data_IF_523365934850
#
_entry.id   IF_523365934850
#
_cell.length_a   1.000
_cell.length_b   1.000
_cell.length_c   1.000
_cell.angle_alpha   90.00
_cell.angle_beta   90.00
_cell.angle_gamma   90.00
#
_symmetry.space_group_name_H-M   'P 1'
#
loop_
_entity.id
_entity.type
_entity.pdbx_description
1 polymer ?
#
# COMPACT_ATOMS: atom_id res chain seq x y z
N UNK A 1 -45.17 54.46 -2.40
CA UNK A 1 -44.91 54.58 -3.79
C UNK A 1 -45.09 52.83 -4.16
N UNK A 2 -46.15 52.68 -5.35
CA UNK A 2 -45.98 52.01 -5.84
C UNK A 2 -46.01 52.66 -7.30
N UNK A 3 -45.78 51.26 -8.67
CA UNK A 3 -46.04 50.14 -8.90
C UNK A 3 -45.32 48.87 -9.43
N UNK A 4 -45.64 47.69 -9.18
CA UNK A 4 -45.39 46.64 -10.24
C UNK A 4 -46.08 46.82 -11.59
N UNK A 5 -45.70 45.71 -12.67
CA UNK A 5 -46.09 45.79 -13.40
C UNK A 5 -47.04 44.07 -13.91
N UNK A 6 -48.25 44.04 -13.72
CA UNK A 6 -48.97 43.12 -14.65
C UNK A 6 -48.56 42.35 -15.23
N UNK A 7 -49.36 40.83 -15.26
CA UNK A 7 -50.14 40.16 -16.06
C UNK A 7 -50.10 40.02 -17.60
N UNK A 8 -50.55 38.90 -18.33
CA UNK A 8 -51.12 37.87 -17.84
C UNK A 8 -51.25 37.08 -19.19
N UNK A 9 -52.14 35.78 -19.58
CA UNK A 9 -52.36 35.37 -20.36
C UNK A 9 -52.25 33.63 -20.66
N UNK A 10 -53.12 32.51 -19.82
CA UNK A 10 -53.48 31.45 -20.49
C UNK A 10 -54.49 31.33 -21.12
N UNK A 11 -54.31 30.54 -21.96
CA UNK A 11 -55.64 29.31 -22.66
C UNK A 11 -55.71 28.52 -23.29
N UNK A 12 -56.54 27.41 -23.24
CA UNK A 12 -55.47 25.85 -24.11
C UNK A 12 -57.20 25.89 -25.09
N UNK A 13 -57.08 24.62 -25.56
CA UNK A 13 -56.71 23.68 -26.59
C UNK A 13 -58.08 23.65 -27.44
N UNK A 14 -57.35 23.25 -29.10
CA UNK A 14 -57.90 22.54 -29.93
C UNK A 14 -58.07 21.20 -30.87
N UNK A 15 -58.95 20.51 -30.57
CA UNK A 15 -58.97 19.27 -31.64
C UNK A 15 -59.82 19.03 -33.01
N UNK A 16 -59.13 19.07 -33.89
CA UNK A 16 -59.86 18.26 -34.73
C UNK A 16 -58.75 16.98 -35.62
N UNK A 17 -59.35 15.93 -36.10
CA UNK A 17 -59.09 15.37 -37.00
C UNK A 17 -60.67 15.18 -38.10
N UNK A 18 -60.89 14.41 -38.61
CA UNK A 18 -59.75 12.94 -39.98
C UNK A 18 -59.75 13.17 -41.29
N UNK A 19 -59.39 12.63 -41.97
CA UNK A 19 -60.02 11.80 -43.31
C UNK A 19 -59.13 12.19 -44.51
N UNK A 20 -57.92 11.08 -45.25
CA UNK A 20 -58.60 10.13 -45.54
C UNK A 20 -57.46 9.81 -46.75
N UNK A 21 -57.50 8.20 -46.79
CA UNK A 21 -57.60 6.95 -48.22
C UNK A 21 -56.83 7.00 -48.90
N UNK A 22 -55.52 6.09 -48.91
CA UNK A 22 -55.11 5.43 -50.26
C UNK A 22 -54.10 4.50 -50.08
N UNK A 23 -55.07 2.89 -50.38
CA UNK A 23 -54.14 1.78 -50.14
C UNK A 23 -54.18 1.08 -50.91
N UNK A 24 -52.62 0.09 -51.36
CA UNK A 24 -52.46 -0.93 -52.11
C UNK A 24 -51.81 -1.90 -51.48
N UNK A 25 -52.15 -3.18 -51.79
CA UNK A 25 -52.18 -4.35 -50.52
C UNK A 25 -51.14 -5.42 -51.36
N UNK A 26 -50.69 -6.53 -50.40
CA UNK A 26 -50.63 -7.41 -50.80
C UNK A 26 -49.22 -8.15 -51.37
N UNK A 27 -48.59 -9.28 -51.07
CA UNK A 27 -48.77 -10.59 -50.36
C UNK A 27 -48.00 -10.88 -48.71
N UNK A 28 -48.22 -11.18 -47.69
CA UNK A 28 -47.55 -12.69 -46.97
C UNK A 28 -47.57 -13.82 -47.79
N UNK A 29 -46.39 -14.78 -47.47
CA UNK A 29 -45.55 -15.21 -46.38
C UNK A 29 -44.34 -16.04 -46.07
N UNK A 30 -44.09 -16.18 -44.84
CA UNK A 30 -43.44 -17.26 -44.64
C UNK A 30 -42.57 -17.07 -43.58
N UNK A 31 -42.64 -18.25 -43.20
CA UNK A 31 -42.18 -18.75 -41.58
C UNK A 31 -40.42 -19.23 -41.73
N UNK A 32 -39.51 -18.48 -41.73
CA UNK A 32 -38.09 -18.84 -41.46
C UNK A 32 -37.96 -18.89 -40.18
N UNK A 33 -36.87 -19.92 -39.54
CA UNK A 33 -36.69 -20.13 -37.75
C UNK A 33 -34.72 -19.58 -38.41
N UNK A 34 -35.03 -18.26 -37.37
CA UNK A 34 -33.65 -17.54 -37.52
C UNK A 34 -33.40 -17.50 -35.70
N UNK A 35 -31.71 -18.51 -36.27
CA UNK A 35 -31.47 -18.84 -34.85
C UNK A 35 -31.10 -17.70 -33.25
N UNK A 36 -31.20 -18.16 -32.30
CA UNK A 36 -31.19 -17.76 -31.27
C UNK A 36 -29.67 -17.01 -31.13
N UNK A 37 -29.40 -15.89 -31.09
CA UNK A 37 -27.93 -14.85 -30.80
C UNK A 37 -28.42 -14.81 -29.62
N UNK A 38 -28.60 -16.20 -28.53
CA UNK A 38 -27.93 -15.86 -27.29
C UNK A 38 -26.39 -15.17 -27.18
N UNK A 39 -26.38 -14.07 -26.74
CA UNK A 39 -25.42 -12.74 -26.58
C UNK A 39 -24.08 -13.67 -25.83
N UNK A 40 -22.60 -13.85 -26.45
CA UNK A 40 -21.82 -14.27 -26.02
C UNK A 40 -21.07 -12.86 -26.27
N UNK A 41 -21.58 -12.18 -25.95
CA UNK A 41 -20.80 -10.57 -25.19
C UNK A 41 -19.87 -11.01 -23.89
N UNK A 42 -19.12 -12.00 -24.68
CA UNK A 42 -17.88 -12.03 -23.49
C UNK A 42 -17.43 -10.54 -22.32
N UNK A 43 -17.91 -11.22 -21.02
CA UNK A 43 -16.99 -10.48 -20.11
C UNK A 43 -15.60 -10.19 -20.57
N UNK A 44 -15.05 -9.59 -21.03
CA UNK A 44 -13.69 -9.03 -21.67
C UNK A 44 -12.79 -9.59 -20.01
N UNK A 45 -12.23 -10.21 -19.96
CA UNK A 45 -10.91 -10.90 -18.87
C UNK A 45 -10.24 -9.54 -18.74
N UNK A 46 -10.99 -9.12 -17.14
CA UNK A 46 -10.21 -8.08 -16.72
C UNK A 46 -8.77 -8.20 -16.88
N UNK A 47 -7.92 -7.58 -17.61
CA UNK A 47 -6.32 -7.24 -17.82
C UNK A 47 -5.61 -6.61 -17.50
N UNK A 48 -5.30 -6.58 -16.59
CA UNK A 48 -3.91 -5.24 -15.79
C UNK A 48 -3.00 -5.60 -16.32
N UNK A 49 -2.44 -4.55 -17.23
CA UNK A 49 -0.90 -4.18 -18.09
C UNK A 49 -0.36 -3.64 -17.17
N UNK A 50 1.29 -3.76 -17.11
CA UNK A 50 1.93 -2.75 -16.96
C UNK A 50 1.64 -2.08 -15.55
N UNK A 51 1.24 -2.88 -14.64
CA UNK A 51 0.96 -1.77 -13.22
C UNK A 51 2.50 -2.14 -12.24
N UNK A 52 2.82 -0.84 -12.20
CA UNK A 52 3.88 -1.12 -11.10
C UNK A 52 3.57 -1.45 -9.56
N UNK A 53 4.53 -2.65 -9.34
CA UNK A 53 4.70 -3.60 -8.50
C UNK A 53 6.35 -3.30 -7.85
N UNK A 54 6.18 -3.97 -6.65
CA UNK A 54 7.22 -4.81 -6.18
C UNK A 54 6.85 -6.20 -5.31
N UNK A 55 7.84 -7.59 -5.72
CA UNK A 55 7.73 -8.67 -4.94
C UNK A 55 7.73 -8.29 -3.47
N UNK A 56 6.91 -9.24 -2.82
CA UNK A 56 7.12 -8.99 -1.13
C UNK A 56 7.78 -10.52 -1.07
N UNK A 57 7.23 -11.35 -1.52
CA UNK A 57 7.17 -12.66 -1.23
C UNK A 57 7.02 -13.66 -2.40
N UNK A 58 7.73 -15.31 -2.50
CA UNK A 58 6.96 -16.05 -3.74
C UNK A 58 7.09 -17.28 -2.91
N UNK A 59 6.29 -18.26 -3.00
CA UNK A 59 6.07 -19.71 -2.84
C UNK A 59 6.30 -20.43 -4.08
N UNK A 60 6.30 -21.72 -3.64
CA UNK A 60 6.53 -22.56 -4.35
C UNK A 60 5.11 -23.19 -4.82
N UNK A 61 4.29 -23.38 -6.00
CA UNK A 61 3.42 -23.92 -6.73
C UNK A 61 3.59 -25.17 -7.08
N UNK A 62 4.57 -25.42 -8.47
CA UNK A 62 4.14 -26.47 -8.88
C UNK A 62 5.92 -26.96 -8.70
N UNK A 63 6.14 -28.04 -9.51
CA UNK A 63 7.38 -28.53 -10.32
C UNK A 63 7.93 -26.73 -10.80
N UNK A 64 7.35 -26.30 -11.46
CA UNK A 64 7.92 -25.44 -12.66
C UNK A 64 7.32 -23.45 -12.04
N UNK A 65 6.19 -23.92 -11.13
CA UNK A 65 5.67 -22.49 -11.29
C UNK A 65 5.80 -22.22 -9.64
N UNK A 66 5.74 -20.62 -9.65
CA UNK A 66 5.67 -19.94 -8.53
C UNK A 66 4.30 -19.04 -8.01
N UNK A 67 3.27 -19.28 -6.64
CA UNK A 67 2.99 -17.79 -6.28
C UNK A 67 3.77 -16.39 -6.12
N UNK A 68 3.91 -15.51 -6.63
CA UNK A 68 4.08 -14.18 -6.17
C UNK A 68 3.16 -13.29 -5.52
N UNK A 69 3.66 -12.63 -4.30
CA UNK A 69 3.16 -11.93 -3.59
C UNK A 69 3.18 -10.73 -4.07
N UNK A 70 2.56 -10.00 -4.64
CA UNK A 70 3.08 -9.04 -4.92
C UNK A 70 2.88 -7.47 -4.43
N UNK A 71 3.17 -6.10 -4.26
CA UNK A 71 2.90 -5.07 -3.70
C UNK A 71 1.94 -4.19 -4.94
N UNK A 72 1.25 -3.61 -5.22
CA UNK A 72 0.95 -2.91 -6.42
C UNK A 72 0.36 -1.78 -6.13
N UNK A 73 0.47 -0.59 -7.15
CA UNK A 73 0.09 0.74 -7.08
C UNK A 73 -1.56 0.69 -6.88
N UNK A 74 -1.95 0.37 -7.90
CA UNK A 74 -3.26 0.68 -7.79
C UNK A 74 -4.42 -0.51 -7.63
N UNK A 75 -3.87 -1.80 -6.84
CA UNK A 75 -4.54 -2.91 -6.83
C UNK A 75 -4.05 -3.34 -5.36
N UNK A 76 -3.34 -2.95 -4.42
CA UNK A 76 -2.74 -3.35 -3.16
C UNK A 76 -2.10 -4.65 -3.67
N UNK A 77 -2.20 -5.52 -2.39
CA UNK A 77 -1.59 -6.45 -2.39
C UNK A 77 -2.34 -7.89 -3.01
N UNK A 78 -1.52 -8.25 -4.08
CA UNK A 78 -1.77 -9.28 -5.31
C UNK A 78 -1.07 -10.39 -4.70
N UNK A 79 -2.22 -11.65 -5.51
CA UNK A 79 -1.17 -12.64 -5.33
C UNK A 79 -1.37 -13.44 -6.75
N UNK A 80 -0.25 -13.44 -7.33
CA UNK A 80 -0.03 -14.23 -8.66
C UNK A 80 0.25 -15.11 -9.38
N UNK A 81 0.10 -16.17 -9.52
CA UNK A 81 0.83 -17.44 -10.31
C UNK A 81 1.73 -16.97 -11.63
N UNK A 82 2.50 -17.46 -11.18
CA UNK A 82 3.62 -17.11 -12.63
C UNK A 82 4.38 -18.68 -12.81
N UNK A 83 3.28 -18.83 -14.10
CA UNK A 83 3.50 -20.21 -14.71
C UNK A 83 4.90 -20.27 -15.34
N UNK A 84 5.85 -21.46 -15.26
CA UNK A 84 7.14 -22.23 -16.05
C UNK A 84 7.95 -21.07 -14.93
N UNK A 85 7.89 -20.15 -14.30
CA UNK A 85 8.78 -19.36 -13.49
C UNK A 85 10.48 -19.98 -12.87
N UNK A 86 9.84 -20.87 -13.06
CA UNK A 86 11.42 -21.96 -12.12
C UNK A 86 12.23 -22.71 -13.81
N UNK A 87 11.59 -22.42 -14.61
CA UNK A 87 12.15 -23.04 -16.15
C UNK A 87 13.26 -22.41 -16.47
N UNK A 88 14.56 -22.99 -17.09
CA UNK A 88 15.69 -22.17 -17.11
C UNK A 88 15.51 -21.00 -18.01
N UNK A 89 14.88 -21.32 -18.90
CA UNK A 89 14.28 -20.80 -19.94
C UNK A 89 13.17 -19.67 -20.23
N UNK A 90 12.86 -19.36 -18.46
CA UNK A 90 12.05 -18.73 -18.21
C UNK A 90 12.05 -17.46 -18.02
N UNK A 91 11.27 -16.44 -18.69
CA UNK A 91 11.56 -15.17 -18.83
C UNK A 91 11.00 -14.01 -16.99
N UNK A 92 10.54 -14.75 -16.54
CA UNK A 92 10.00 -14.57 -15.40
C UNK A 92 11.15 -14.98 -14.51
N UNK A 93 12.13 -15.87 -14.52
CA UNK A 93 13.27 -16.76 -13.77
C UNK A 93 14.40 -15.38 -13.19
N UNK A 94 14.21 -14.27 -13.90
CA UNK A 94 15.60 -13.25 -13.85
C UNK A 94 14.93 -11.83 -12.65
N UNK A 95 13.93 -11.81 -13.43
CA UNK A 95 12.99 -10.52 -12.60
C UNK A 95 12.25 -10.44 -11.48
N UNK A 96 11.72 -11.58 -11.36
CA UNK A 96 10.59 -11.51 -10.00
C UNK A 96 12.21 -11.81 -8.63
N UNK A 97 12.29 -10.68 -8.48
CA UNK A 97 13.31 -10.45 -7.35
C UNK A 97 12.75 -9.62 -6.63
N UNK A 98 12.25 -10.06 -4.96
CA UNK A 98 12.26 -8.97 -4.03
C UNK A 98 12.92 -6.88 -4.31
N UNK A 99 12.80 -6.23 -3.49
CA UNK A 99 13.07 -4.73 -3.71
C UNK A 99 14.00 -4.12 -4.88
N UNK A 100 13.02 -4.94 -5.95
CA UNK A 100 13.50 -4.65 -7.64
C UNK A 100 11.72 -3.71 -8.09
N UNK A 101 11.72 -2.51 -8.80
CA UNK A 101 10.80 -2.64 -9.60
C UNK A 101 10.40 -2.90 -10.29
N UNK A 102 8.81 -2.93 -10.64
CA UNK A 102 8.67 -4.16 -11.99
C UNK A 102 7.64 -3.51 -12.17
N UNK A 103 7.28 -3.89 -13.46
CA UNK A 103 5.56 -3.69 -14.12
C UNK A 103 5.20 -4.88 -14.44
N UNK A 104 4.05 -5.35 -13.95
CA UNK A 104 3.74 -6.39 -13.62
C UNK A 104 2.51 -6.41 -14.78
N UNK A 105 2.12 -7.31 -15.30
CA UNK A 105 0.64 -7.76 -16.18
C UNK A 105 0.10 -9.16 -16.12
N UNK A 106 -0.92 -8.75 -15.57
CA UNK A 106 -1.64 -10.40 -15.10
C UNK A 106 -3.10 -10.14 -15.46
N UNK A 107 -4.16 -11.49 -15.18
CA UNK A 107 -5.32 -11.48 -15.91
C UNK A 107 -5.86 -12.23 -15.48
N UNK A 108 -7.55 -12.82 -15.21
CA UNK A 108 -8.07 -13.76 -14.41
C UNK A 108 -8.97 -13.24 -13.34
N UNK A 109 -9.93 -13.95 -12.75
CA UNK A 109 -11.12 -13.29 -11.92
C UNK A 109 -10.95 -14.07 -10.47
N UNK A 110 -9.87 -15.35 -10.47
CA UNK A 110 -9.70 -15.56 -8.75
C UNK A 110 -9.12 -15.23 -8.03
N UNK A 111 -9.02 -15.68 -7.03
CA UNK A 111 -7.95 -15.20 -5.56
C UNK A 111 -6.67 -14.77 -6.01
N UNK A 112 -6.35 -15.78 -6.88
CA UNK A 112 -4.90 -15.78 -7.34
C UNK A 112 -4.78 -16.20 -9.00
N UNK A 113 -4.53 -14.95 -9.52
CA UNK A 113 -4.29 -14.32 -10.73
C UNK A 113 -3.50 -14.93 -11.20
N UNK A 114 -3.46 -14.93 -13.07
CA UNK A 114 -1.90 -15.71 -13.75
C UNK A 114 -1.20 -14.34 -14.05
N UNK A 115 -0.12 -14.22 -13.72
CA UNK A 115 1.16 -13.40 -14.17
C UNK A 115 0.99 -13.72 -16.03
N UNK A 116 1.12 -12.55 -16.56
CA UNK A 116 1.43 -12.65 -18.04
C UNK A 116 2.02 -12.03 -18.53
N UNK A 117 2.86 -10.71 -17.79
CA UNK A 117 4.12 -10.24 -17.96
C UNK A 117 4.77 -9.59 -16.51
N UNK A 118 5.95 -9.68 -16.78
CA UNK A 118 7.07 -8.70 -15.86
C UNK A 118 8.29 -8.57 -16.36
N UNK A 119 8.20 -7.13 -16.32
CA UNK A 119 9.31 -5.99 -16.57
C UNK A 119 10.20 -5.58 -15.48
N UNK A 120 11.34 -5.56 -15.57
CA UNK A 120 12.34 -4.91 -14.63
C UNK A 120 12.36 -3.35 -15.01
N UNK A 121 11.62 -2.29 -14.07
CA UNK A 121 11.76 -1.03 -14.19
C UNK A 121 13.12 -0.26 -14.50
N UNK A 122 13.66 -0.50 -13.62
CA UNK A 122 14.78 -0.27 -13.71
C UNK A 122 15.76 0.68 -12.62
N UNK A 123 16.90 1.37 -12.95
CA UNK A 123 17.09 2.09 -11.90
C UNK A 123 17.50 1.84 -10.21
N UNK A 124 17.85 0.69 -9.92
CA UNK A 124 18.17 0.51 -8.72
C UNK A 124 18.87 -0.78 -8.12
N UNK A 125 19.95 -0.49 -7.91
CA UNK A 125 20.93 -1.42 -6.91
C UNK A 125 20.45 -2.49 -6.17
N UNK A 126 20.62 -3.11 -6.03
CA UNK A 126 19.93 -4.49 -5.15
C UNK A 126 20.42 -3.67 -3.71
N UNK A 127 19.41 -3.38 -2.68
CA UNK A 127 20.49 -3.68 -1.42
C UNK A 127 21.48 -4.21 -0.64
N UNK A 128 22.20 -4.23 0.10
CA UNK A 128 22.88 -5.16 0.54
C UNK A 128 22.99 -5.23 1.97
N UNK A 129 23.75 -6.61 2.89
CA UNK A 129 23.82 -6.44 4.55
C UNK A 129 22.58 -6.06 4.91
N UNK A 130 22.78 -5.05 5.76
CA UNK A 130 21.35 -4.43 6.88
C UNK A 130 20.32 -3.79 5.98
N UNK A 131 20.76 -2.69 4.79
CA UNK A 131 19.41 -2.77 3.95
C UNK A 131 18.85 -3.68 3.11
N UNK A 132 19.72 -4.97 3.17
CA UNK A 132 18.55 -6.00 1.98
C UNK A 132 17.85 -5.97 4.05
N UNK A 133 18.14 -6.49 4.68
CA UNK A 133 17.29 -6.97 6.30
C UNK A 133 16.32 -6.19 6.18
N UNK A 134 16.44 -4.75 6.53
CA UNK A 134 15.55 -3.78 6.34
C UNK A 134 14.60 -3.56 5.08
N UNK A 135 14.87 -3.79 3.56
CA UNK A 135 13.65 -4.23 2.71
C UNK A 135 12.89 -5.38 3.06
N UNK A 136 13.42 -6.42 3.46
CA UNK A 136 13.09 -7.56 3.93
C UNK A 136 11.80 -7.68 4.98
N UNK A 137 12.11 -7.10 6.18
CA UNK A 137 11.18 -6.57 6.99
C UNK A 137 10.32 -5.60 6.32
N UNK A 138 10.58 -4.77 6.12
CA UNK A 138 9.16 -4.03 4.97
C UNK A 138 8.35 -4.96 4.63
N UNK A 139 8.67 -5.51 3.55
CA UNK A 139 8.16 -6.85 2.83
C UNK A 139 7.04 -7.59 3.93
N UNK A 140 7.79 -7.88 5.17
CA UNK A 140 6.77 -8.94 6.05
C UNK A 140 5.98 -8.13 6.60
N UNK A 141 6.28 -6.99 6.92
CA UNK A 141 5.16 -5.99 7.50
C UNK A 141 4.15 -5.59 6.36
N UNK A 142 4.48 -5.09 5.59
CA UNK A 142 3.11 -5.20 4.26
C UNK A 142 2.42 -6.76 4.10
N UNK A 143 3.75 -7.90 4.17
CA UNK A 143 2.59 -9.40 4.18
C UNK A 143 1.46 -9.31 5.56
N UNK A 144 1.97 -9.03 6.41
CA UNK A 144 1.35 -8.83 7.66
C UNK A 144 0.03 -8.07 8.10
N UNK A 145 0.17 -7.03 7.83
CA UNK A 145 -0.80 -5.62 7.83
C UNK A 145 -1.47 -5.51 6.80
N UNK A 146 -1.52 -5.79 5.37
CA UNK A 146 -1.72 -5.34 4.24
C UNK A 146 -3.06 -6.70 4.11
N UNK A 147 -4.19 -6.54 3.38
CA UNK A 147 -5.54 -6.96 3.21
C UNK A 147 -4.79 -7.03 1.83
N UNK A 148 -5.44 -8.13 1.01
CA UNK A 148 -5.50 -8.57 -0.14
C UNK A 148 -6.06 -8.02 -0.78
N UNK A 149 -5.69 -7.20 -2.16
CA UNK A 149 -6.96 -6.42 -3.07
C UNK A 149 -7.37 -4.84 -2.83
N UNK A 150 -6.75 -4.11 -1.37
CA UNK A 150 -6.75 -3.29 -1.10
C UNK A 150 -5.89 -2.18 -1.11
N UNK A 151 -6.13 -1.27 -2.23
CA UNK A 151 -5.55 -0.45 -2.86
C UNK A 151 -4.82 1.02 -2.03
N UNK A 152 -3.22 1.17 -1.64
CA UNK A 152 -2.71 1.71 -0.97
C UNK A 152 -1.83 2.58 -1.85
N UNK A 153 -1.81 3.63 -2.85
CA UNK A 153 -1.54 3.93 -4.18
C UNK A 153 -0.20 5.19 -3.48
N UNK A 154 -0.31 5.59 -1.89
CA UNK A 154 0.22 7.10 -1.19
C UNK A 154 1.35 5.62 -0.78
N UNK A 155 1.07 4.84 0.44
CA UNK A 155 1.85 3.60 0.82
C UNK A 155 2.71 3.07 -0.30
N UNK A 156 2.36 2.57 -1.30
CA UNK A 156 3.09 2.06 -2.52
C UNK A 156 4.43 3.22 -2.71
N UNK A 157 3.74 4.43 -2.84
CA UNK A 157 4.67 5.54 -3.35
C UNK A 157 5.84 5.68 -2.07
N UNK A 158 5.41 5.60 -0.87
CA UNK A 158 6.46 5.42 0.57
C UNK A 158 7.61 4.26 0.02
N UNK A 159 6.55 3.33 0.16
CA UNK A 159 7.32 1.76 -0.14
C UNK A 159 8.63 1.87 -1.64
N UNK A 160 8.40 2.57 -2.42
CA UNK A 160 8.88 2.59 -3.65
C UNK A 160 10.25 3.68 -3.23
N UNK A 161 10.04 4.74 -2.09
CA UNK A 161 10.84 6.06 -1.97
C UNK A 161 12.04 5.23 -0.61
N UNK A 162 11.25 4.19 0.13
CA UNK A 162 11.82 3.42 0.66
C UNK A 162 12.89 2.48 0.33
N UNK A 163 12.75 1.51 -0.83
CA UNK A 163 13.85 0.91 -1.61
C UNK A 163 14.85 2.09 -2.06
N UNK A 164 14.27 2.63 -2.82
CA UNK A 164 15.26 4.02 -2.80
C UNK A 164 16.26 4.28 -2.13
N UNK A 165 16.27 4.84 -1.01
CA UNK A 165 16.86 5.20 0.00
C UNK A 165 17.56 3.94 0.34
N UNK A 166 17.46 2.28 0.73
CA UNK A 166 18.16 1.18 1.01
C UNK A 166 19.23 0.54 -0.27
N UNK A 167 18.51 1.22 -1.62
CA UNK A 167 19.12 0.73 -2.59
C UNK A 167 20.76 1.90 -2.85
N UNK A 168 20.56 3.13 -1.91
CA UNK A 168 21.75 4.19 -1.92
C UNK A 168 22.89 3.96 -1.57
N UNK A 169 24.11 4.49 -1.91
CA UNK A 169 25.55 4.74 -1.33
C UNK A 169 24.61 5.11 0.87
N UNK A 170 24.22 5.92 0.50
CA UNK A 170 24.27 6.71 1.64
C UNK A 170 23.16 5.38 2.83
N UNK A 171 22.59 4.65 2.45
CA UNK A 171 21.45 3.89 2.95
C UNK A 171 22.50 3.47 4.58
N UNK A 172 23.29 3.42 4.81
CA UNK A 172 24.06 2.96 6.64
C UNK A 172 23.44 3.90 6.99
N UNK A 173 23.40 5.21 6.53
CA UNK A 173 23.56 6.47 7.66
C UNK A 173 21.95 6.59 7.94
N UNK A 174 20.89 6.29 6.58
CA UNK A 174 19.39 6.85 6.70
C UNK A 174 18.40 5.66 6.88
N UNK A 175 18.97 4.31 6.70
CA UNK A 175 18.13 3.18 6.68
C UNK A 175 17.35 3.03 8.14
N UNK A 176 17.82 3.34 9.57
CA UNK A 176 16.99 2.94 10.29
C UNK A 176 15.92 4.53 10.33
N UNK A 177 16.34 5.70 10.02
CA UNK A 177 15.20 6.32 10.08
C UNK A 177 14.33 6.43 8.77
N UNK A 178 14.55 5.66 7.96
CA UNK A 178 13.58 5.72 6.57
C UNK A 178 12.46 4.24 6.85
N UNK A 179 12.99 3.26 7.51
CA UNK A 179 12.50 2.26 8.16
C UNK A 179 11.01 3.19 9.19
N UNK A 180 11.52 3.75 9.98
CA UNK A 180 10.42 4.42 11.04
C UNK A 180 9.72 5.52 10.62
N UNK A 181 10.33 6.41 9.34
CA UNK A 181 9.56 6.95 8.46
C UNK A 181 7.66 5.74 7.49
N UNK A 182 8.53 4.81 7.07
CA UNK A 182 7.58 3.70 6.44
C UNK A 182 6.56 3.54 7.65
N UNK A 183 7.30 2.65 8.55
CA UNK A 183 6.53 1.88 9.61
C UNK A 183 4.96 2.76 10.22
N UNK A 184 5.54 4.07 10.66
CA UNK A 184 4.66 5.73 10.67
C UNK A 184 3.22 5.43 9.45
N UNK A 185 3.89 5.65 8.31
CA UNK A 185 2.84 5.76 7.31
C UNK A 185 2.44 4.46 7.26
N UNK A 186 2.63 3.04 7.42
CA UNK A 186 2.34 2.14 7.16
C UNK A 186 0.92 1.71 8.23
N UNK A 187 1.85 2.03 9.28
CA UNK A 187 0.58 2.03 10.93
C UNK A 187 -0.64 3.38 10.15
N UNK A 188 -0.24 4.31 9.80
CA UNK A 188 -1.59 5.25 9.58
C UNK A 188 -2.48 5.01 8.44
N UNK A 189 -1.96 4.61 7.27
CA UNK A 189 -2.52 3.43 6.07
C UNK A 189 -3.62 2.26 6.12
N UNK A 190 -3.09 1.39 7.80
CA UNK A 190 -3.69 0.86 8.26
C UNK A 190 -4.52 0.73 9.44
N UNK A 191 -4.89 2.10 8.96
CA UNK A 191 -5.66 2.61 10.68
C UNK A 191 -5.11 2.15 11.76
N UNK A 192 -3.78 1.99 12.56
CA UNK A 192 -3.08 1.55 13.43
C UNK A 192 -2.62 2.53 13.97
N UNK A 193 -2.23 3.89 13.44
CA UNK A 193 -1.14 4.90 14.06
C UNK A 193 -2.71 5.83 14.68
N UNK A 194 -2.39 6.07 15.92
CA UNK A 194 -3.14 7.08 16.52
C UNK A 194 -2.83 8.32 16.42
N UNK A 195 -3.38 9.82 16.38
CA UNK A 195 -3.33 11.09 16.53
C UNK A 195 -1.63 11.22 17.11
N UNK A 196 -0.88 11.75 16.30
CA UNK A 196 0.36 11.88 17.45
C UNK A 196 0.43 13.42 18.00
N UNK A 197 -0.26 14.63 17.97
CA UNK A 197 -0.29 15.63 17.90
C UNK A 197 -1.55 16.26 19.35
N UNK A 198 -2.58 14.78 19.90
CA UNK A 198 -2.75 15.30 20.96
C UNK A 198 -2.78 14.11 21.72
N UNK A 199 -2.71 14.05 23.03
CA UNK A 199 -3.34 13.09 23.70
C UNK A 199 -4.31 12.29 23.84
N UNK A 200 -4.43 10.57 23.82
CA UNK A 200 -5.44 10.24 22.85
C UNK A 200 -6.73 10.03 23.84
N UNK A 201 -6.36 9.75 24.92
CA UNK A 201 -7.54 9.87 26.45
C UNK A 201 -8.61 11.09 26.10
N UNK A 202 -7.57 12.22 26.05
CA UNK A 202 -8.05 13.33 27.14
C UNK A 202 -8.32 14.59 25.57
N UNK A 203 -7.69 14.03 24.44
CA UNK A 203 -7.42 15.07 23.24
C UNK A 203 -6.84 16.72 23.96
N UNK A 204 -6.27 16.91 24.57
CA UNK A 204 -5.36 17.87 24.82
C UNK A 204 -4.50 17.90 23.97
N UNK A 205 -3.90 19.21 23.59
CA UNK A 205 -2.29 19.10 22.81
C UNK A 205 -1.69 18.94 23.50
N UNK A 206 -0.56 18.47 22.85
CA UNK A 206 1.06 18.69 22.92
C UNK A 206 1.64 19.75 23.78
N UNK A 207 2.11 19.53 24.96
CA UNK A 207 3.00 20.88 25.17
C UNK A 207 4.33 20.43 24.72
N UNK A 208 4.87 21.36 24.41
CA UNK A 208 6.11 21.15 23.07
C UNK A 208 7.43 20.67 24.28
N UNK A 209 7.40 20.90 25.35
CA UNK A 209 8.21 20.21 26.11
C UNK A 209 7.86 19.71 27.12
N UNK A 210 6.84 18.80 27.23
CA UNK A 210 6.07 17.40 27.68
C UNK A 210 6.58 16.77 27.20
N UNK A 211 6.62 15.08 28.33
CA UNK A 211 7.61 14.21 27.75
C UNK A 211 5.89 13.29 27.37
N UNK A 212 6.14 12.61 26.28
CA UNK A 212 4.88 11.91 25.99
C UNK A 212 5.21 10.40 25.00
N UNK A 213 4.72 9.17 25.21
CA UNK A 213 4.62 7.90 25.13
C UNK A 213 3.43 7.18 24.47
N UNK A 214 4.11 6.63 23.02
CA UNK A 214 3.65 5.90 22.27
C UNK A 214 2.74 4.45 22.90
N UNK A 215 1.81 3.95 23.49
CA UNK A 215 1.09 3.19 24.06
C UNK A 215 0.33 2.31 23.41
N UNK A 216 0.35 0.83 23.38
CA UNK A 216 -0.61 -0.02 22.26
C UNK A 216 -1.75 0.81 22.43
N UNK A 217 -2.40 0.23 23.40
CA UNK A 217 -3.88 0.09 23.76
C UNK A 217 -4.82 1.69 24.00
N UNK A 218 -3.90 2.37 24.81
CA UNK A 218 -3.89 4.00 24.76
C UNK A 218 -2.98 5.16 24.33
N UNK A 219 -2.90 4.91 22.89
CA UNK A 219 -2.44 5.65 21.93
C UNK A 219 -1.32 6.94 22.62
N UNK A 220 -0.71 8.05 22.33
CA UNK A 220 -0.18 9.56 23.07
C UNK A 220 -0.69 9.59 24.42
N UNK A 221 -0.01 9.13 25.26
CA UNK A 221 0.00 9.93 26.39
C UNK A 221 1.18 10.44 27.26
N UNK A 222 0.44 10.97 27.93
CA UNK A 222 1.87 11.70 28.89
C UNK A 222 2.58 10.78 29.82
N UNK A 223 4.29 11.00 29.28
CA UNK A 223 4.75 9.91 29.97
C UNK A 223 5.11 9.69 32.15
N UNK A 224 5.05 8.61 32.42
CA UNK A 224 5.15 8.67 33.95
C UNK A 224 6.71 8.82 34.00
N UNK A 225 7.07 8.51 35.01
CA UNK A 225 8.23 8.68 36.00
C UNK A 225 9.55 7.51 35.73
N UNK A 226 8.60 6.26 35.58
CA UNK A 226 9.01 4.77 34.90
C UNK A 226 9.07 4.28 33.79
N UNK A 227 8.20 5.34 32.58
CA UNK A 227 8.70 5.19 31.48
C UNK A 227 10.14 5.47 30.95
N UNK A 228 10.86 4.59 30.20
CA UNK A 228 12.24 4.51 29.94
C UNK A 228 12.81 5.45 28.24
N UNK A 229 11.33 5.12 27.59
CA UNK A 229 11.20 6.08 26.25
C UNK A 229 10.14 6.71 26.30
N UNK A 230 10.48 8.06 26.00
CA UNK A 230 9.53 9.36 25.53
C UNK A 230 10.27 9.87 24.94
N UNK A 231 9.45 10.69 23.62
CA UNK A 231 9.54 11.53 22.75
C UNK A 231 9.50 13.34 23.34
N UNK A 232 9.33 14.42 22.98
CA UNK A 232 9.27 15.52 23.30
C UNK A 232 7.86 15.66 22.49
N UNK A 233 7.15 16.84 23.49
CA UNK A 233 5.90 17.03 22.37
C UNK A 233 5.86 17.65 20.87
N UNK A 234 7.49 18.57 20.94
CA UNK A 234 7.80 19.31 20.02
C UNK A 234 8.10 18.27 18.73
N UNK A 235 8.64 17.08 19.01
CA UNK A 235 9.21 16.10 18.41
C UNK A 235 7.77 15.21 17.59
N UNK A 236 6.94 15.12 18.27
CA UNK A 236 5.48 14.30 18.00
C UNK A 236 4.90 15.14 17.46
N UNK A 237 4.79 16.56 17.44
CA UNK A 237 4.27 17.89 16.23
C UNK A 237 4.76 17.74 15.49
N UNK A 238 5.96 17.65 15.42
CA UNK A 238 6.73 17.43 13.89
C UNK A 238 6.57 16.20 12.93
N UNK A 239 6.51 15.38 13.75
CA UNK A 239 6.26 13.90 13.13
C UNK A 239 4.55 14.11 12.44
N UNK A 240 3.78 14.54 13.25
CA UNK A 240 2.40 14.75 12.59
C UNK A 240 2.13 15.70 11.42
N UNK A 241 2.76 16.32 11.63
CA UNK A 241 2.90 17.45 10.46
C UNK A 241 4.00 16.99 9.42
N UNK A 242 4.48 16.48 9.37
CA UNK A 242 5.67 15.60 8.45
C UNK A 242 4.37 14.65 7.87
N UNK A 243 3.69 14.00 8.70
CA UNK A 243 3.46 13.06 7.74
C UNK A 243 1.89 13.44 6.99
N UNK A 244 1.47 14.49 7.73
CA UNK A 244 0.44 15.12 6.20
C UNK A 244 0.92 15.62 5.53
N UNK A 245 1.83 15.68 5.07
CA UNK A 245 2.90 16.78 3.89
C UNK A 245 2.38 15.83 2.75
N UNK A 246 2.14 16.20 1.50
CA UNK A 246 2.07 15.56 0.45
C UNK A 246 3.68 14.64 -0.23
N UNK A 247 4.77 15.04 0.12
CA UNK A 247 5.77 14.30 0.45
C UNK A 247 6.23 13.53 2.11
N UNK A 248 5.20 12.25 2.76
CA UNK A 248 4.58 12.55 3.73
C UNK A 248 6.59 11.73 4.46
N UNK A 249 6.56 10.60 3.32
CA UNK A 249 7.88 9.51 3.38
C UNK A 249 9.53 10.81 3.71
N UNK A 250 9.51 10.95 2.66
CA UNK A 250 10.59 12.04 2.96
C UNK A 250 10.68 13.15 3.90
N UNK A 251 9.67 13.85 4.58
CA UNK A 251 9.35 14.70 5.47
C UNK A 251 9.68 14.19 6.86
N UNK A 252 8.80 12.80 6.71
CA UNK A 252 8.95 11.78 8.20
C UNK A 252 11.03 11.11 8.36
N UNK A 253 11.61 11.02 7.33
CA UNK A 253 12.54 11.00 7.00
C UNK A 253 13.35 11.70 7.82
N UNK A 254 13.24 13.00 7.01
CA UNK A 254 14.37 14.41 7.21
C UNK A 254 14.25 14.83 8.78
N UNK A 255 12.77 14.46 9.47
CA UNK A 255 12.19 15.06 10.89
C UNK A 255 12.88 13.66 11.68
N UNK A 256 13.05 12.45 11.61
CA UNK A 256 13.54 11.37 12.21
C UNK A 256 15.66 11.31 11.79
N UNK A 257 15.60 11.36 11.06
CA UNK A 257 16.70 11.73 10.68
C UNK A 257 17.96 12.74 11.33
N UNK A 258 17.16 13.81 11.58
CA UNK A 258 17.60 15.65 12.48
C UNK A 258 17.84 15.09 13.81
N UNK A 259 17.43 14.09 14.71
CA UNK A 259 17.29 13.69 16.24
C UNK A 259 18.27 12.72 16.63
N UNK A 260 18.73 13.54 17.52
CA UNK A 260 19.95 12.28 18.38
C UNK A 260 19.59 10.73 18.39
N UNK A 261 20.43 9.96 17.95
CA UNK A 261 20.75 8.64 18.02
C UNK A 261 19.42 8.02 19.48
N UNK A 262 19.75 8.69 20.65
CA UNK A 262 18.70 8.53 21.58
C UNK A 262 16.91 8.24 21.85
N UNK A 263 16.91 9.66 20.79
CA UNK A 263 15.64 10.05 20.50
C UNK A 263 15.10 8.81 19.48
N UNK A 264 15.90 8.69 18.30
CA UNK A 264 15.78 7.93 17.31
C UNK A 264 15.30 5.94 17.73
N UNK A 265 16.23 6.24 18.75
CA UNK A 265 16.21 4.57 19.43
C UNK A 265 14.98 4.77 20.48
N UNK A 266 14.40 5.55 20.64
CA UNK A 266 13.19 5.91 21.59
C UNK A 266 11.85 5.88 20.71
N UNK A 267 12.33 6.25 20.14
CA UNK A 267 10.85 6.04 18.96
C UNK A 267 11.02 4.49 17.85
N UNK A 268 12.35 4.11 17.57
CA UNK A 268 12.38 2.46 17.57
C UNK A 268 11.78 1.59 18.21
N UNK A 269 11.85 1.89 19.30
CA UNK A 269 11.35 1.07 20.85
C UNK A 269 9.82 1.11 20.95
N UNK A 270 9.25 1.93 20.67
CA UNK A 270 7.71 2.38 20.88
C UNK A 270 7.40 2.05 19.33
N UNK A 271 7.31 2.29 18.07
CA UNK A 271 7.40 1.77 17.06
C UNK A 271 7.03 0.06 17.06
N UNK A 272 8.28 -0.62 17.77
CA UNK A 272 8.68 -1.96 17.52
C UNK A 272 7.12 -2.55 18.08
N UNK A 273 7.02 -2.08 19.47
CA UNK A 273 5.80 -2.34 20.73
C UNK A 273 4.51 -2.46 19.54
N UNK A 274 4.50 -1.32 18.96
CA UNK A 274 3.26 -1.32 18.66
C UNK A 274 2.69 -2.05 17.10
N UNK A 275 3.92 -2.15 16.45
CA UNK A 275 4.13 -2.89 15.45
C UNK A 275 3.54 -4.76 15.53
N UNK A 276 4.38 -4.99 17.04
CA UNK A 276 4.50 -6.48 17.11
C UNK A 276 2.89 -7.11 17.77
N UNK A 277 2.04 -5.88 18.57
CA UNK A 277 0.95 -6.15 18.83
C UNK A 277 0.14 -6.33 17.69
N UNK A 278 0.21 -5.17 16.67
CA UNK A 278 -1.06 -5.49 15.64
C UNK A 278 -0.49 -6.43 14.46
N UNK A 279 0.60 -6.69 14.33
CA UNK A 279 1.11 -7.72 13.51
C UNK A 279 0.76 -9.72 14.69
N UNK A 280 -0.22 -9.94 15.28
CA UNK A 280 -0.82 -10.41 16.56
C UNK A 280 -0.08 -11.29 17.06
N UNK A 281 1.17 -10.72 17.98
CA UNK A 281 2.12 -11.43 18.99
C UNK A 281 3.01 -11.99 18.02
N UNK A 282 2.65 -12.14 16.67
CA UNK A 282 3.93 -13.60 16.36
C UNK A 282 5.36 -12.92 16.04
N UNK A 283 6.12 -13.22 16.29
CA UNK A 283 7.86 -12.82 15.95
C UNK A 283 8.14 -12.68 14.44
N UNK A 284 8.45 -11.38 14.18
CA UNK A 284 8.96 -11.14 12.62
C UNK A 284 10.26 -12.75 12.33
N UNK A 285 10.32 -13.13 11.30
CA UNK A 285 10.67 -13.96 10.96
C UNK A 285 12.00 -13.31 10.57
N UNK A 286 12.25 -11.86 9.28
CA UNK A 286 12.75 -11.12 9.60
C UNK A 286 13.93 -10.85 10.74
N UNK A 287 13.13 -10.91 11.83
CA UNK A 287 13.99 -10.28 13.38
C UNK A 287 14.50 -11.12 13.55
N UNK A 288 14.11 -12.75 13.41
CA UNK A 288 15.13 -13.93 14.08
C UNK A 288 16.22 -13.99 13.16
N UNK A 289 16.40 -14.08 11.58
CA UNK A 289 17.81 -13.93 10.83
C UNK A 289 18.76 -13.03 11.26
N UNK A 290 17.71 -11.55 11.31
CA UNK A 290 18.55 -10.53 11.59
C UNK A 290 19.36 -10.71 13.37
N UNK A 291 18.79 -11.17 13.84
CA UNK A 291 19.47 -12.06 15.73
C UNK A 291 20.32 -12.93 15.53
N UNK A 292 19.90 -14.52 14.34
CA UNK A 292 21.00 -14.94 13.91
C UNK A 292 22.15 -14.39 13.18
N UNK A 293 22.01 -13.57 12.18
CA UNK A 293 23.02 -13.19 11.59
C UNK A 293 24.03 -12.46 12.33
N UNK A 294 23.47 -11.42 13.79
CA UNK A 294 24.07 -11.00 14.54
C UNK A 294 24.89 -11.75 15.32
N UNK A 295 24.55 -12.59 15.46
CA UNK A 295 24.94 -13.73 16.58
C UNK A 295 26.20 -14.39 15.36
N UNK A 296 25.94 -14.79 14.65
CA UNK A 296 27.03 -15.34 13.62
C UNK A 296 27.90 -14.28 13.55
N UNK A 297 28.03 -12.87 13.55
CA UNK A 297 29.00 -12.04 13.37
C UNK A 297 29.99 -11.82 14.28
N UNK A 298 29.32 -11.91 15.47
CA UNK A 298 29.88 -11.70 16.80
C UNK A 298 30.54 -12.76 16.98
N UNK A 299 31.96 -12.85 16.81
CA UNK A 299 32.85 -13.84 17.72
C UNK A 299 32.66 -14.73 18.89
N UNK A 300 32.41 -15.94 19.00
CA UNK A 300 32.15 -16.30 20.46
C UNK A 300 33.70 -15.95 21.09
N UNK A 301 34.03 -15.18 22.06
CA UNK A 301 34.91 -14.93 23.30
C UNK A 301 35.15 -16.23 23.81
N UNK A 302 35.65 -17.09 23.57
CA UNK A 302 36.42 -18.11 24.27
C UNK A 302 37.06 -17.68 24.54
N UNK A 303 36.94 -17.65 26.64
CA UNK A 303 37.85 -17.32 27.73
C UNK A 303 38.14 -18.75 27.53
#
# INVERSE_FOLDING_TARGET
>A
MAPPARQAGRAQPGLARPLGRGGHAAPAPAVSSGARWRGRLGAALKRVLHEPAYVLHHYDWSESSLIVEAFTRSHGRMALVAKGAKRPSSNFRPVLLPLQPLLLSWGGDGEIRTLKGAEWGGGLVMPTGDALLSGYYANELLMKLLAREDDHPRLFDAYAALVHVLAAPEAEALSAAALRAFELLLLRHTGHLPALDVQTLTLAPLQDDGRYRLVLEGGLRAAHGDDEAWLAGADWNALSAALDKQAAFTAALQAVASWPAAEQARLRQQLRALLHYHCGGNTLRTRQLMLEVQRLKSPMAFS
#
